data_IF_354038753716
#
_entry.id   IF_354038753716
#
_cell.length_a   1.000
_cell.length_b   1.000
_cell.length_c   1.000
_cell.angle_alpha   90.00
_cell.angle_beta   90.00
_cell.angle_gamma   90.00
#
_symmetry.space_group_name_H-M   'P 1'
#
loop_
_entity.id
_entity.type
_entity.pdbx_description
1 polymer ?
#
# COMPACT_ATOMS: atom_id res chain seq x y z
N UNK A 1 63.51 68.64 -19.98
CA UNK A 1 62.42 68.22 -19.69
C UNK A 1 61.92 66.88 -20.08
N UNK A 2 61.68 65.94 -18.80
CA UNK A 2 61.47 64.62 -19.16
C UNK A 2 60.18 64.54 -18.13
N UNK A 3 58.89 64.17 -18.58
CA UNK A 3 57.96 63.51 -18.78
C UNK A 3 57.51 62.82 -17.93
N UNK A 4 57.92 61.83 -16.74
CA UNK A 4 57.84 60.96 -15.95
C UNK A 4 55.80 60.56 -16.13
N UNK A 5 55.83 59.63 -17.02
CA UNK A 5 54.81 58.42 -16.74
C UNK A 5 54.46 57.29 -15.77
N UNK A 6 53.46 58.06 -15.04
CA UNK A 6 53.46 57.05 -13.91
C UNK A 6 52.48 56.10 -14.24
N UNK A 7 52.88 54.54 -14.21
CA UNK A 7 52.01 53.12 -14.52
C UNK A 7 51.19 52.93 -13.43
N UNK A 8 50.35 53.47 -13.91
CA UNK A 8 48.48 52.93 -12.56
C UNK A 8 48.33 51.27 -13.00
N UNK A 9 48.96 50.75 -11.91
CA UNK A 9 48.56 48.89 -12.10
C UNK A 9 47.53 48.99 -11.16
N UNK A 10 46.23 48.66 -11.92
CA UNK A 10 44.66 49.06 -11.54
C UNK A 10 44.68 46.69 -10.94
N UNK A 11 44.78 46.63 -9.65
CA UNK A 11 44.31 44.77 -9.50
C UNK A 11 42.99 44.52 -10.11
N UNK A 12 43.18 43.58 -10.47
CA UNK A 12 42.12 42.56 -11.15
C UNK A 12 41.61 41.89 -9.90
N UNK A 13 40.47 42.34 -9.32
CA UNK A 13 39.81 41.28 -8.69
C UNK A 13 39.67 39.77 -8.91
N UNK A 14 40.01 38.98 -9.26
CA UNK A 14 39.21 37.82 -9.32
C UNK A 14 38.11 37.04 -8.42
N UNK A 15 37.05 37.20 -8.53
CA UNK A 15 35.86 36.52 -7.73
C UNK A 15 35.77 35.63 -8.86
N UNK A 16 36.30 34.47 -7.82
CA UNK A 16 36.42 33.08 -7.99
C UNK A 16 34.96 32.82 -7.71
N UNK A 17 33.90 32.27 -9.11
CA UNK A 17 32.97 31.87 -8.79
C UNK A 17 32.66 30.00 -8.28
N UNK A 18 32.78 30.02 -7.43
CA UNK A 18 32.81 28.62 -6.73
C UNK A 18 31.86 28.05 -7.02
N UNK A 19 31.66 26.61 -8.36
CA UNK A 19 29.86 26.11 -8.10
C UNK A 19 29.67 25.62 -6.92
N UNK A 20 28.17 25.70 -7.07
CA UNK A 20 27.53 25.31 -5.39
C UNK A 20 27.13 23.99 -6.21
N UNK A 21 28.36 23.68 -5.90
CA UNK A 21 27.28 21.81 -6.50
C UNK A 21 25.94 21.61 -5.17
N UNK A 22 24.91 21.65 -6.27
CA UNK A 22 23.80 21.19 -5.47
C UNK A 22 24.36 19.60 -5.01
N UNK A 23 23.87 19.67 -3.67
CA UNK A 23 23.97 18.26 -2.97
C UNK A 23 23.04 18.11 -3.51
N UNK A 24 22.66 16.38 -5.02
CA UNK A 24 21.31 15.85 -5.31
C UNK A 24 21.27 15.41 -3.62
N UNK A 25 20.35 15.88 -3.13
CA UNK A 25 19.47 14.76 -1.72
C UNK A 25 19.41 13.73 -2.53
N UNK A 26 20.18 12.51 -2.55
CA UNK A 26 19.89 11.12 -2.32
C UNK A 26 18.54 10.94 -2.18
N UNK A 27 17.18 11.10 -3.18
CA UNK A 27 16.23 10.84 -2.68
C UNK A 27 15.97 9.12 -1.99
N UNK A 28 15.93 8.73 -0.78
CA UNK A 28 16.25 7.77 -0.16
C UNK A 28 14.64 6.69 -0.85
N UNK A 29 14.88 5.93 -1.49
CA UNK A 29 13.72 4.76 -1.95
C UNK A 29 12.99 3.93 -0.87
N UNK A 30 13.48 4.34 0.90
CA UNK A 30 13.00 3.79 1.79
C UNK A 30 12.14 5.23 2.27
N UNK A 31 10.82 5.31 2.88
CA UNK A 31 10.30 5.87 3.65
C UNK A 31 10.37 5.58 5.16
N UNK A 32 10.87 6.72 6.19
CA UNK A 32 11.19 6.46 7.29
C UNK A 32 10.29 7.48 7.94
N UNK A 33 9.75 7.52 9.23
CA UNK A 33 8.40 8.41 10.06
C UNK A 33 9.35 9.61 10.12
N UNK A 34 8.48 10.69 9.85
CA UNK A 34 8.61 11.40 10.15
C UNK A 34 8.52 12.95 11.17
N UNK A 35 8.65 13.88 11.43
CA UNK A 35 8.33 14.70 12.91
C UNK A 35 6.92 14.83 13.09
N UNK A 36 6.04 14.65 13.61
CA UNK A 36 6.54 14.25 15.04
C UNK A 36 6.71 13.16 15.46
N UNK A 37 6.93 11.72 14.62
CA UNK A 37 7.27 10.58 14.51
C UNK A 37 8.38 10.40 14.84
N UNK A 38 8.68 9.36 16.02
CA UNK A 38 9.91 8.94 16.33
C UNK A 38 10.98 8.06 14.97
N UNK A 39 12.35 8.39 14.46
CA UNK A 39 12.45 7.44 13.72
C UNK A 39 12.72 5.92 13.54
N UNK A 40 12.66 4.94 12.92
CA UNK A 40 12.24 3.82 13.12
C UNK A 40 13.67 3.47 12.91
N UNK A 41 14.30 2.45 13.66
CA UNK A 41 15.54 2.16 13.18
C UNK A 41 15.75 1.20 12.42
N UNK A 42 14.65 0.31 11.94
CA UNK A 42 14.20 -0.22 10.27
C UNK A 42 13.52 0.03 9.72
N UNK A 43 14.09 0.29 8.39
CA UNK A 43 12.94 0.63 7.81
C UNK A 43 12.37 -0.47 6.64
N UNK A 44 11.12 -0.69 5.98
CA UNK A 44 10.64 -1.38 5.41
C UNK A 44 11.42 -1.31 3.88
N UNK A 45 11.61 -2.60 2.71
CA UNK A 45 12.52 -2.50 1.64
C UNK A 45 10.55 -2.22 0.76
N UNK A 46 11.10 -1.75 -0.33
CA UNK A 46 10.08 -1.92 -1.25
C UNK A 46 10.00 -3.37 -1.66
N UNK A 47 8.69 -3.95 -1.78
CA UNK A 47 8.52 -5.46 -2.07
C UNK A 47 8.82 -6.03 -3.64
N UNK A 48 9.50 -6.84 -3.36
CA UNK A 48 10.41 -7.24 -4.81
C UNK A 48 12.02 -6.45 -5.10
N UNK A 49 12.22 -5.73 -4.02
CA UNK A 49 13.67 -5.22 -4.01
C UNK A 49 14.32 -6.52 -3.66
N UNK A 50 14.38 -7.07 -2.82
CA UNK A 50 14.93 -8.66 -2.53
C UNK A 50 14.79 -9.56 -3.13
N UNK A 51 15.61 -10.33 -3.53
CA UNK A 51 15.08 -11.52 -4.46
C UNK A 51 15.66 -12.80 -3.52
N UNK A 52 14.91 -13.63 -2.98
CA UNK A 52 15.24 -14.94 -2.50
C UNK A 52 15.79 -15.59 -3.41
N UNK A 53 17.32 -16.50 -2.82
CA UNK A 53 17.58 -17.64 -3.25
C UNK A 53 18.18 -18.72 -2.65
N UNK A 54 18.32 -19.74 -3.04
CA UNK A 54 18.26 -21.29 -2.38
C UNK A 54 16.93 -22.02 -2.12
N UNK A 55 17.10 -22.68 -0.52
CA UNK A 55 15.77 -22.90 -0.03
C UNK A 55 14.76 -22.29 -0.19
N UNK A 56 15.02 -20.77 0.08
CA UNK A 56 13.69 -19.98 0.40
C UNK A 56 12.97 -19.54 -1.23
N UNK A 57 13.97 -19.27 -2.14
CA UNK A 57 13.09 -19.51 -3.51
C UNK A 57 12.63 -20.57 -3.82
N UNK A 58 13.13 -21.43 -3.42
CA UNK A 58 12.13 -22.70 -3.61
C UNK A 58 11.21 -22.83 -2.58
N UNK A 59 10.81 -22.93 -1.28
CA UNK A 59 9.68 -22.62 -0.81
C UNK A 59 8.96 -21.86 -1.35
N UNK A 60 9.47 -20.48 -1.69
CA UNK A 60 7.82 -19.36 -2.32
C UNK A 60 7.49 -19.88 -3.54
N UNK A 61 8.51 -20.85 -4.81
CA UNK A 61 8.32 -21.55 -5.72
C UNK A 61 6.82 -22.69 -5.30
N UNK A 62 7.32 -23.27 -4.55
CA UNK A 62 6.24 -24.45 -4.14
C UNK A 62 4.85 -23.76 -3.66
N UNK A 63 5.12 -22.33 -2.98
CA UNK A 63 4.02 -21.88 -2.34
C UNK A 63 2.94 -21.24 -3.81
N UNK A 64 3.93 -20.82 -4.96
CA UNK A 64 2.94 -20.24 -6.29
C UNK A 64 2.79 -21.36 -7.27
N UNK A 65 3.09 -22.46 -6.78
CA UNK A 65 2.88 -23.86 -7.73
C UNK A 65 1.77 -24.34 -6.93
N UNK A 66 1.52 -24.39 -5.73
CA UNK A 66 0.84 -24.90 -4.56
C UNK A 66 -0.48 -24.51 -4.27
N UNK A 67 -1.37 -24.82 -3.47
CA UNK A 67 -1.86 -24.11 -2.53
C UNK A 67 -2.34 -22.98 -3.09
N UNK A 68 -1.74 -21.76 -2.16
CA UNK A 68 -1.38 -20.16 -2.66
C UNK A 68 -1.49 -19.67 -3.76
N UNK A 69 -1.10 -20.63 -4.83
CA UNK A 69 -1.40 -19.97 -6.48
C UNK A 69 -2.39 -20.31 -6.93
N UNK A 70 -2.94 -21.12 -6.39
CA UNK A 70 -4.15 -22.44 -6.63
C UNK A 70 -5.35 -22.07 -5.99
N UNK A 71 -5.51 -20.92 -4.90
CA UNK A 71 -7.06 -21.28 -3.82
C UNK A 71 -8.22 -20.32 -4.64
N UNK A 72 -8.07 -19.36 -5.63
CA UNK A 72 -9.06 -19.20 -6.51
C UNK A 72 -9.69 -19.98 -7.48
N UNK A 73 -9.14 -21.26 -7.71
CA UNK A 73 -10.08 -22.40 -8.79
C UNK A 73 -10.18 -23.62 -7.60
N UNK A 74 -9.48 -23.14 -6.04
CA UNK A 74 -10.26 -24.44 -5.44
C UNK A 74 -11.28 -24.09 -4.91
N UNK A 75 -11.44 -22.38 -4.30
CA UNK A 75 -12.39 -22.04 -3.35
C UNK A 75 -12.99 -20.99 -4.01
N UNK A 76 -13.43 -21.20 -5.49
CA UNK A 76 -14.17 -19.96 -6.03
C UNK A 76 -14.83 -18.80 -5.34
N UNK A 77 -15.91 -18.95 -4.28
CA UNK A 77 -16.98 -18.78 -3.48
C UNK A 77 -16.07 -17.46 -2.83
N UNK A 78 -15.08 -17.59 -2.33
CA UNK A 78 -14.40 -17.41 -1.38
C UNK A 78 -12.89 -16.46 -1.42
N UNK A 79 -11.97 -17.24 -2.71
CA UNK A 79 -10.87 -16.69 -3.58
C UNK A 79 -10.56 -16.62 -4.70
N UNK A 80 -12.18 -16.93 -5.44
CA UNK A 80 -12.20 -16.77 -7.02
C UNK A 80 -13.33 -15.79 -7.09
N UNK A 81 -13.51 -16.00 -8.31
CA UNK A 81 -14.39 -15.14 -9.63
C UNK A 81 -16.19 -14.43 -8.52
N UNK A 82 -16.45 -15.45 -7.66
CA UNK A 82 -17.75 -14.76 -7.13
C UNK A 82 -17.62 -14.46 -5.67
N UNK A 83 -15.77 -14.00 -5.24
CA UNK A 83 -15.49 -13.64 -3.74
C UNK A 83 -16.61 -11.95 -4.12
N UNK A 84 -17.17 -11.43 -3.18
CA UNK A 84 -17.71 -10.05 -3.21
C UNK A 84 -16.67 -8.83 -3.11
N UNK A 85 -15.72 -9.01 -3.04
CA UNK A 85 -14.47 -8.37 -3.76
C UNK A 85 -14.02 -8.23 -4.80
N UNK A 86 -14.49 -8.89 -5.86
CA UNK A 86 -14.77 -9.37 -7.10
C UNK A 86 -15.88 -8.49 -7.57
N UNK A 87 -17.07 -8.33 -6.63
CA UNK A 87 -18.16 -7.92 -7.25
C UNK A 87 -18.94 -9.15 -7.13
N UNK A 88 -18.80 -10.57 -7.23
CA UNK A 88 -19.52 -11.43 -7.05
C UNK A 88 -20.59 -11.69 -5.81
N UNK A 89 -20.87 -13.02 -5.60
CA UNK A 89 -22.37 -12.71 -5.35
C UNK A 89 -21.71 -14.49 -3.77
N UNK A 90 -20.50 -14.58 -3.62
CA UNK A 90 -19.85 -15.29 -2.39
C UNK A 90 -19.43 -14.66 -1.27
N UNK A 91 -18.16 -15.10 -0.91
CA UNK A 91 -17.81 -14.04 0.77
C UNK A 91 -17.56 -12.83 0.39
N UNK A 92 -18.33 -12.08 1.11
CA UNK A 92 -17.58 -10.61 1.38
C UNK A 92 -16.52 -9.83 2.53
N UNK A 93 -16.26 -11.42 3.43
CA UNK A 93 -15.35 -10.53 4.58
C UNK A 93 -14.02 -10.33 4.35
N UNK A 94 -13.36 -11.23 5.40
CA UNK A 94 -12.19 -11.56 5.45
C UNK A 94 -10.91 -12.22 4.33
N UNK A 95 -11.47 -13.37 4.02
CA UNK A 95 -10.42 -14.77 3.63
C UNK A 95 -10.24 -14.46 2.48
N UNK A 96 -10.91 -13.79 1.69
CA UNK A 96 -10.50 -13.12 0.49
C UNK A 96 -9.44 -12.68 0.41
N UNK A 97 -9.42 -11.21 0.58
CA UNK A 97 -8.23 -10.18 1.47
C UNK A 97 -7.26 -10.72 1.94
N UNK A 98 -7.47 -11.94 2.82
CA UNK A 98 -6.23 -12.23 3.59
C UNK A 98 -5.46 -12.98 2.47
N UNK A 99 -6.06 -14.08 1.31
CA UNK A 99 -5.27 -14.76 0.11
C UNK A 99 -4.68 -14.04 -0.02
N UNK A 100 -5.36 -12.33 -0.45
CA UNK A 100 -4.77 -11.95 -1.31
C UNK A 100 -3.53 -10.76 -0.81
N UNK A 101 -3.84 -10.50 0.63
CA UNK A 101 -2.47 -10.28 1.41
C UNK A 101 -0.87 -11.14 1.60
N UNK A 102 -1.50 -12.32 1.23
CA UNK A 102 -0.17 -13.51 0.99
C UNK A 102 -0.15 -13.35 0.03
N UNK A 103 -0.48 -13.20 -1.01
CA UNK A 103 -0.67 -13.76 -2.71
C UNK A 103 0.10 -12.40 -3.31
N UNK A 104 -0.16 -11.03 -3.38
CA UNK A 104 0.59 -10.47 -3.77
C UNK A 104 1.91 -10.11 -3.76
N UNK A 105 2.76 -10.00 -2.59
CA UNK A 105 4.01 -10.21 -2.28
C UNK A 105 4.76 -11.47 -2.81
N UNK A 106 4.00 -12.41 -2.32
CA UNK A 106 4.61 -13.73 -3.08
C UNK A 106 4.86 -13.38 -4.71
N UNK A 107 3.80 -12.68 -5.73
CA UNK A 107 3.39 -12.34 -6.88
C UNK A 107 5.02 -11.33 -7.56
N UNK A 108 4.73 -10.58 -6.98
CA UNK A 108 6.11 -9.29 -7.16
C UNK A 108 7.48 -10.02 -6.57
N UNK A 109 7.51 -10.70 -5.15
CA UNK A 109 8.78 -10.86 -4.75
C UNK A 109 9.39 -12.07 -5.69
N UNK A 110 8.53 -13.05 -6.31
CA UNK A 110 9.40 -13.83 -7.60
C UNK A 110 9.16 -13.48 -8.90
N UNK A 111 8.39 -11.99 -9.08
CA UNK A 111 8.12 -11.63 -10.21
C UNK A 111 7.55 -12.01 -11.11
N UNK A 112 6.25 -13.38 -10.88
CA UNK A 112 5.67 -14.05 -11.34
C UNK A 112 4.64 -13.71 -11.90
N UNK A 113 4.49 -13.40 -13.32
CA UNK A 113 3.34 -12.66 -14.12
C UNK A 113 2.20 -13.40 -13.92
N UNK A 114 2.10 -14.74 -13.44
CA UNK A 114 0.39 -15.52 -13.57
C UNK A 114 -0.16 -15.08 -11.91
N UNK A 115 0.61 -15.17 -11.29
CA UNK A 115 0.00 -14.37 -9.89
C UNK A 115 0.04 -13.01 -10.07
N UNK A 116 0.67 -12.14 -10.71
CA UNK A 116 0.41 -10.68 -10.98
C UNK A 116 -1.10 -10.92 -11.47
N UNK A 117 -1.50 -11.45 -12.55
CA UNK A 117 -2.67 -11.44 -12.95
C UNK A 117 -3.48 -11.71 -12.25
N UNK A 118 -3.44 -13.01 -11.16
CA UNK A 118 -4.40 -13.52 -10.25
C UNK A 118 -4.83 -12.27 -9.07
N UNK A 119 -3.36 -11.20 -9.20
CA UNK A 119 -4.03 -9.87 -8.06
C UNK A 119 -4.70 -9.18 -8.83
N UNK A 120 -4.06 -8.36 -10.18
CA UNK A 120 -4.65 -7.27 -10.53
C UNK A 120 -6.28 -6.71 -10.62
N UNK A 121 -6.92 -8.05 -10.74
CA UNK A 121 -7.97 -7.83 -10.93
C UNK A 121 -8.83 -7.36 -9.30
N UNK A 122 -8.33 -7.72 -8.33
CA UNK A 122 -8.65 -7.55 -6.64
C UNK A 122 -8.27 -5.97 -6.75
N UNK A 123 -7.10 -5.67 -7.11
CA UNK A 123 -6.72 -4.11 -7.14
C UNK A 123 -7.37 -3.25 -8.05
N UNK A 124 -7.85 -3.83 -8.93
CA UNK A 124 -8.68 -2.73 -9.86
C UNK A 124 -9.88 -2.89 -9.01
N UNK A 125 -10.73 -3.80 -8.86
CA UNK A 125 -12.07 -3.93 -8.06
C UNK A 125 -12.20 -2.77 -7.23
N UNK A 126 -11.19 -3.52 -6.00
CA UNK A 126 -11.05 -1.84 -5.14
C UNK A 126 -10.85 -0.74 -5.27
N UNK A 127 -10.12 -0.47 -6.10
CA UNK A 127 -10.20 0.84 -6.44
C UNK A 127 -11.44 1.70 -6.77
N UNK A 128 -11.34 1.02 -7.90
CA UNK A 128 -13.49 1.09 -8.81
C UNK A 128 -14.34 1.25 -7.94
N UNK A 129 -14.57 0.34 -6.58
CA UNK A 129 -15.30 -0.13 -5.47
C UNK A 129 -15.74 1.65 -4.90
N UNK A 130 -14.71 2.63 -4.99
CA UNK A 130 -14.61 3.68 -4.13
C UNK A 130 -16.01 4.53 -4.50
N UNK A 131 -17.11 4.90 -3.84
CA UNK A 131 -17.72 5.83 -3.26
C UNK A 131 -17.53 7.27 -3.63
N UNK A 132 -18.26 8.50 -3.88
CA UNK A 132 -18.12 9.37 -3.55
C UNK A 132 -17.53 9.69 -2.41
N UNK A 133 -18.68 9.80 -1.17
CA UNK A 133 -17.79 9.76 0.29
C UNK A 133 -16.71 8.62 1.06
N UNK A 134 -15.81 8.02 -0.04
CA UNK A 134 -14.69 7.89 0.45
C UNK A 134 -15.17 6.55 0.97
N UNK A 135 -16.17 5.64 1.05
CA UNK A 135 -16.46 4.23 1.40
C UNK A 135 -16.01 3.12 -0.02
N UNK A 136 -15.43 2.22 0.29
CA UNK A 136 -15.14 0.89 -0.53
C UNK A 136 -15.11 -0.40 0.10
N UNK A 137 -15.01 -1.41 -1.26
CA UNK A 137 -15.28 -2.28 -0.49
C UNK A 137 -16.88 -3.26 -0.74
N UNK A 138 -17.27 -4.38 -0.59
CA UNK A 138 -18.96 -4.77 -0.21
C UNK A 138 -19.49 -3.98 0.79
N UNK A 139 -20.75 -3.89 0.41
CA UNK A 139 -21.59 -3.11 1.43
C UNK A 139 -23.12 -4.17 1.69
N UNK A 140 -22.86 -5.22 0.90
CA UNK A 140 -24.38 -6.10 0.93
C UNK A 140 -23.77 -7.16 1.48
N UNK A 141 -24.46 -7.91 1.45
CA UNK A 141 -24.33 -9.88 1.30
C UNK A 141 -25.41 -10.31 0.07
N UNK A 142 -24.90 -10.17 -1.35
CA UNK A 142 -25.38 -10.78 -2.01
C UNK A 142 -26.43 -12.30 -2.32
N UNK A 143 -25.64 -13.14 -1.52
CA UNK A 143 -26.16 -14.54 -1.64
C UNK A 143 -25.99 -14.77 -0.47
N UNK A 144 -26.90 -16.25 0.11
CA UNK A 144 -26.90 -17.16 1.11
C UNK A 144 -26.28 -18.60 0.54
N UNK A 145 -25.40 -19.04 1.11
CA UNK A 145 -24.89 -20.33 0.77
C UNK A 145 -23.78 -20.91 2.50
N UNK A 146 -24.23 -22.40 2.64
CA UNK A 146 -23.06 -22.64 3.56
C UNK A 146 -22.05 -22.38 3.67
N UNK A 147 -21.77 -22.04 4.73
CA UNK A 147 -20.01 -21.21 5.05
C UNK A 147 -19.61 -20.27 4.48
N UNK A 148 -20.34 -19.22 3.95
CA UNK A 148 -20.14 -18.16 3.63
C UNK A 148 -20.47 -17.57 4.75
N UNK A 149 -19.61 -16.03 5.18
CA UNK A 149 -19.77 -15.57 6.28
C UNK A 149 -21.18 -14.48 6.08
N UNK A 150 -21.79 -13.88 6.96
CA UNK A 150 -22.90 -12.71 6.90
C UNK A 150 -23.15 -11.34 7.87
N UNK A 151 -23.70 -10.93 7.39
CA UNK A 151 -24.11 -9.17 8.44
C UNK A 151 -23.03 -8.41 8.33
N UNK A 152 -22.01 -8.58 7.73
CA UNK A 152 -20.18 -8.32 7.83
C UNK A 152 -19.58 -7.47 6.88
N UNK A 153 -21.10 -7.36 5.89
CA UNK A 153 -20.39 -7.06 4.57
C UNK A 153 -19.41 -5.62 4.93
N UNK A 154 -19.90 -4.50 5.64
CA UNK A 154 -19.66 -3.40 6.32
C UNK A 154 -18.51 -3.49 7.37
N UNK A 155 -18.12 -5.02 7.98
CA UNK A 155 -17.44 -4.37 8.69
C UNK A 155 -16.00 -3.59 8.43
N UNK A 156 -15.56 -2.89 9.48
CA UNK A 156 -14.04 -2.50 9.48
C UNK A 156 -12.77 -3.73 9.30
N UNK A 157 -13.29 -4.50 9.23
CA UNK A 157 -12.25 -5.44 9.73
C UNK A 157 -11.30 -5.93 8.38
N UNK A 158 -11.88 -6.61 7.17
CA UNK A 158 -11.69 -6.57 5.95
C UNK A 158 -11.49 -5.42 5.24
N UNK A 159 -11.51 -4.74 5.50
CA UNK A 159 -11.18 -3.28 4.91
C UNK A 159 -9.59 -2.91 5.19
N UNK A 160 -9.29 -3.13 6.74
CA UNK A 160 -8.15 -3.06 7.13
C UNK A 160 -7.03 -3.77 6.17
N UNK A 161 -7.77 -4.98 6.20
CA UNK A 161 -6.77 -6.10 5.46
C UNK A 161 -6.24 -5.92 4.30
N UNK A 162 -7.87 -4.70 3.14
CA UNK A 162 -7.78 -4.54 2.20
C UNK A 162 -6.33 -3.02 1.91
N UNK A 163 -6.78 -2.07 2.89
CA UNK A 163 -5.91 -1.09 3.49
C UNK A 163 -4.37 -1.70 3.18
N UNK A 164 -4.11 -2.66 3.62
CA UNK A 164 -2.29 -3.37 3.92
C UNK A 164 -2.09 -4.07 2.51
N UNK A 165 -2.82 -4.24 1.64
CA UNK A 165 -2.81 -4.69 0.16
C UNK A 165 -2.65 -3.93 -0.48
N UNK A 166 -3.54 -2.45 -0.51
CA UNK A 166 -3.18 -1.39 -1.16
C UNK A 166 -1.67 -0.62 -0.88
N UNK A 167 -1.41 -0.83 0.51
CA UNK A 167 -0.16 -0.05 0.74
C UNK A 167 1.10 -1.22 0.28
N UNK A 168 1.20 -2.39 0.27
CA UNK A 168 2.01 -3.14 -0.62
C UNK A 168 1.74 -3.35 -1.81
N UNK A 169 0.70 -2.51 -2.36
CA UNK A 169 0.46 -2.97 -3.97
C UNK A 169 1.33 -1.59 -4.24
N UNK A 170 1.11 -0.34 -3.88
CA UNK A 170 1.94 1.20 -3.75
C UNK A 170 3.62 0.57 -3.61
N UNK A 171 3.56 -0.30 -2.39
CA UNK A 171 5.28 -0.67 -2.51
C UNK A 171 6.28 -1.38 -3.85
N UNK A 172 5.17 -2.20 -4.14
CA UNK A 172 5.62 -3.20 -5.38
C UNK A 172 5.44 -2.32 -6.64
N UNK A 173 4.53 -1.47 -7.31
CA UNK A 173 4.26 -0.22 -8.07
C UNK A 173 4.13 0.46 -8.00
N UNK A 174 4.27 1.47 -7.13
CA UNK A 174 3.78 2.89 -7.11
C UNK A 174 2.83 3.44 -8.10
N UNK A 175 1.56 2.74 -7.56
CA UNK A 175 0.70 3.63 -8.42
C UNK A 175 0.23 4.43 -7.54
N UNK A 176 0.01 5.55 -8.32
CA UNK A 176 -0.68 6.81 -7.96
C UNK A 176 -1.81 6.87 -7.19
N UNK A 177 -2.71 6.17 -7.49
CA UNK A 177 -3.86 5.84 -7.27
C UNK A 177 -4.07 5.51 -5.93
N UNK A 178 -3.40 5.12 -5.16
CA UNK A 178 -3.72 4.08 -3.97
C UNK A 178 -3.05 5.45 -3.08
N UNK A 179 -3.12 6.80 -2.93
CA UNK A 179 -2.58 7.67 -1.84
C UNK A 179 -3.97 8.33 -1.92
N UNK A 180 -4.59 8.97 -2.97
CA UNK A 180 -5.50 9.81 -2.91
C UNK A 180 -7.15 8.31 -2.48
N UNK A 181 -7.15 7.25 -3.17
CA UNK A 181 -7.96 6.19 -2.50
C UNK A 181 -8.17 5.90 -1.13
N UNK A 182 -6.76 6.23 -0.62
CA UNK A 182 -6.61 5.58 1.47
C UNK A 182 -6.86 7.09 2.01
N UNK A 183 -6.93 8.12 0.90
CA UNK A 183 -6.82 9.27 1.58
C UNK A 183 -8.86 9.59 2.23
N UNK A 184 -9.30 9.22 0.99
CA UNK A 184 -10.52 9.57 0.53
C UNK A 184 -11.55 8.42 1.83
N UNK A 185 -10.35 7.22 1.84
CA UNK A 185 -11.39 6.38 3.00
C UNK A 185 -10.98 6.84 4.46
N UNK A 186 -10.08 7.29 4.77
CA UNK A 186 -9.92 7.52 6.32
C UNK A 186 -10.45 8.93 6.75
N UNK A 187 -11.14 9.80 5.62
CA UNK A 187 -11.96 10.52 5.98
C UNK A 187 -13.03 10.14 5.96
N UNK A 188 -13.70 9.21 5.07
CA UNK A 188 -14.79 8.44 5.63
C UNK A 188 -14.82 8.05 6.72
N UNK A 189 -14.30 7.25 7.23
CA UNK A 189 -13.63 6.71 8.54
C UNK A 189 -13.81 7.80 9.58
N UNK A 190 -13.39 8.84 9.29
CA UNK A 190 -13.15 9.68 10.80
C UNK A 190 -14.57 10.45 11.15
N UNK A 191 -15.69 10.08 9.91
CA UNK A 191 -16.68 10.62 9.75
C UNK A 191 -17.95 9.77 10.31
N UNK A 192 -17.40 8.40 10.23
CA UNK A 192 -18.09 7.45 10.80
C UNK A 192 -18.14 6.46 11.56
N UNK A 193 -17.23 6.77 12.31
CA UNK A 193 -16.93 5.50 13.27
C UNK A 193 -17.43 6.33 14.63
N UNK A 194 -17.63 7.86 14.86
CA UNK A 194 -18.76 8.09 16.04
C UNK A 194 -20.13 7.23 15.65
N UNK A 195 -20.40 7.33 14.24
CA UNK A 195 -21.84 6.45 14.48
C UNK A 195 -21.78 5.27 14.47
N UNK A 196 -20.37 4.30 13.97
CA UNK A 196 -20.80 3.13 13.65
C UNK A 196 -18.83 2.90 14.64
N UNK A 197 -18.95 2.33 15.40
CA UNK A 197 -17.56 2.12 16.49
C UNK A 197 -17.29 1.25 15.77
N UNK A 198 -15.93 0.46 16.21
CA UNK A 198 -15.06 -0.71 15.59
C UNK A 198 -15.91 -2.16 15.98
N UNK A 199 -16.07 -2.18 17.06
CA UNK A 199 -16.93 -3.22 17.23
C UNK A 199 -18.49 -3.26 16.72
N UNK A 200 -18.64 -2.23 15.99
CA UNK A 200 -20.00 -2.48 15.87
C UNK A 200 -20.81 -3.73 14.87
N UNK A 201 -20.35 -4.35 14.04
CA UNK A 201 -20.56 -5.14 13.02
C UNK A 201 -19.99 -6.76 13.80
N UNK A 202 -18.28 -6.70 14.11
CA UNK A 202 -17.42 -7.62 14.73
C UNK A 202 -16.45 -6.98 15.57
N UNK A 203 -16.54 -8.05 17.04
CA UNK A 203 -15.34 -7.25 17.75
C UNK A 203 -13.52 -7.74 17.10
N UNK A 204 -13.40 -8.48 16.17
CA UNK A 204 -12.33 -7.98 15.73
C UNK A 204 -11.63 -6.70 15.17
N UNK A 205 -12.87 -6.44 14.06
CA UNK A 205 -11.85 -4.81 14.06
C UNK A 205 -11.50 -3.78 15.69
N UNK A 206 -12.67 -4.00 16.57
CA UNK A 206 -11.96 -3.54 17.37
C UNK A 206 -10.76 -3.60 18.38
N UNK A 207 -10.18 -5.21 18.13
CA UNK A 207 -9.24 -6.01 18.98
C UNK A 207 -8.31 -5.77 17.49
N UNK A 208 -8.44 -5.55 16.66
CA UNK A 208 -7.18 -5.37 15.71
C UNK A 208 -7.06 -3.88 14.75
N UNK A 209 -7.52 -3.37 15.93
CA UNK A 209 -7.42 -1.66 15.31
C UNK A 209 -6.34 -1.07 15.42
N UNK A 210 -4.53 -1.70 15.88
CA UNK A 210 -3.82 -0.94 15.25
C UNK A 210 -3.32 -1.62 13.74
N UNK A 211 -3.89 -2.19 13.08
CA UNK A 211 -3.77 -2.58 12.25
C UNK A 211 -4.17 -1.73 10.85
N UNK A 212 -5.82 -0.91 11.41
CA UNK A 212 -5.55 0.36 11.00
C UNK A 212 -4.74 1.77 10.92
N UNK A 213 -4.40 1.62 12.24
CA UNK A 213 -3.67 2.92 12.73
C UNK A 213 -2.04 2.78 12.28
N UNK A 214 -1.66 1.69 12.04
CA UNK A 214 -0.56 1.36 10.82
C UNK A 214 -0.70 1.49 9.64
N UNK A 215 -1.78 1.76 8.82
CA UNK A 215 -2.18 2.51 7.85
C UNK A 215 -2.31 4.15 7.50
N UNK A 216 -3.09 4.55 8.82
CA UNK A 216 -2.84 6.04 8.54
C UNK A 216 -1.66 6.22 8.93
N UNK A 217 -0.40 5.76 9.86
CA UNK A 217 1.03 6.43 9.87
C UNK A 217 1.85 6.23 8.82
N UNK A 218 1.33 4.84 7.97
CA UNK A 218 2.23 4.74 6.55
C UNK A 218 1.68 6.21 5.97
N UNK A 219 0.53 6.16 5.40
CA UNK A 219 -0.19 7.13 4.18
C UNK A 219 0.48 8.98 5.27
N UNK A 220 0.44 8.86 6.17
CA UNK A 220 0.87 10.27 6.78
C UNK A 220 2.30 10.03 6.07
N UNK A 221 3.70 9.20 6.47
CA UNK A 221 4.75 9.48 5.99
C UNK A 221 4.67 9.80 4.23
N UNK A 222 3.94 8.63 3.67
CA UNK A 222 4.49 8.94 2.22
C UNK A 222 3.54 10.46 1.51
N UNK A 223 2.69 10.92 2.18
CA UNK A 223 1.86 12.15 1.34
C UNK A 223 2.36 13.55 1.89
N UNK A 224 3.56 13.65 3.01
CA UNK A 224 3.77 14.32 3.32
C UNK A 224 2.81 15.58 4.01
N UNK A 225 1.71 15.59 4.05
CA UNK A 225 0.65 16.04 4.14
C UNK A 225 0.48 16.04 6.00
N UNK A 226 -0.12 17.42 6.51
CA UNK A 226 -0.80 17.42 7.89
C UNK A 226 -2.11 17.01 7.51
#
# INVERSE_FOLDING_TARGET
>A
MINKIKNLILPFLFVGILPLQAQQTKVSNYTNNRYPLLQKPFVELPIGTIKPKGWLEEQMNRMATGMTGHMDSIYEKVMGQRNGWLGGDGDVWERGPYWIDGLLPLAYILDNKELKQKVQPWIEWTLASQKPNGYFGPDTDKGYEPGLQRDNARDWWPKMVVLKIMQQYYSATKDQRVIPFMTNYFKYQLEELPKNPLGKWTFWAEQRGGDNLMMVYWLYEVTKRV
#
